data_IF_826229978118
#
_entry.id   IF_826229978118
#
_cell.length_a   1.000
_cell.length_b   1.000
_cell.length_c   1.000
_cell.angle_alpha   90.00
_cell.angle_beta   90.00
_cell.angle_gamma   90.00
#
_symmetry.space_group_name_H-M   'P 1'
#
loop_
_entity.id
_entity.type
_entity.pdbx_description
1 polymer ?
#
# COMPACT_ATOMS: atom_id res chain seq x y z
N UNK A 1 -5.98 23.66 13.97
CA UNK A 1 -6.58 23.54 12.38
C UNK A 1 -7.66 22.33 12.05
N UNK A 2 -8.48 22.85 11.96
CA UNK A 2 -9.66 21.86 11.96
C UNK A 2 -10.27 21.11 10.81
N UNK A 3 -9.60 19.96 10.66
CA UNK A 3 -9.74 18.98 9.57
C UNK A 3 -11.13 18.08 9.64
N UNK A 4 -11.48 16.78 8.54
CA UNK A 4 -12.38 16.66 8.46
C UNK A 4 -11.90 15.39 7.06
N UNK A 5 -12.07 14.33 7.35
CA UNK A 5 -11.67 13.48 6.30
C UNK A 5 -13.71 12.31 6.02
N UNK A 6 -13.43 12.36 4.76
CA UNK A 6 -15.05 12.15 4.22
C UNK A 6 -15.08 11.68 3.11
N UNK A 7 -15.71 10.60 2.76
CA UNK A 7 -15.95 10.01 1.64
C UNK A 7 -17.51 10.17 0.65
N UNK A 8 -17.40 10.77 -0.21
CA UNK A 8 -18.50 11.13 -1.21
C UNK A 8 -19.53 10.38 -1.91
N UNK A 9 -18.91 9.27 -2.44
CA UNK A 9 -19.78 8.15 -2.35
C UNK A 9 -19.64 7.00 -1.09
N UNK A 10 -18.53 6.86 -0.33
CA UNK A 10 -18.86 5.81 0.82
C UNK A 10 -18.08 6.49 2.09
N UNK A 11 -18.57 5.83 3.00
CA UNK A 11 -18.15 6.30 4.46
C UNK A 11 -16.71 5.73 4.49
N UNK A 12 -15.84 6.73 5.18
CA UNK A 12 -14.18 6.62 5.27
C UNK A 12 -14.16 5.44 6.33
N UNK A 13 -13.71 4.32 6.38
CA UNK A 13 -13.66 3.14 7.52
C UNK A 13 -14.74 2.33 7.18
N UNK A 14 -15.77 2.10 6.41
CA UNK A 14 -15.97 0.70 5.51
C UNK A 14 -15.27 0.03 5.11
N UNK A 15 -14.78 -1.29 5.69
CA UNK A 15 -13.77 -2.20 5.47
C UNK A 15 -14.61 -3.19 4.13
N UNK A 16 -15.31 -2.26 3.20
CA UNK A 16 -15.65 -2.47 1.93
C UNK A 16 -14.82 -2.05 0.65
N UNK A 17 -13.66 -1.15 0.43
CA UNK A 17 -13.26 -0.81 -0.35
C UNK A 17 -12.06 -1.47 -0.51
N UNK A 18 -12.38 -3.11 -1.45
CA UNK A 18 -11.63 -3.92 -2.04
C UNK A 18 -9.92 -3.87 -2.62
N UNK A 19 -10.06 -2.51 -2.63
CA UNK A 19 -8.75 -2.18 -3.31
C UNK A 19 -7.67 -0.84 -2.71
N UNK A 20 -8.54 -0.08 -1.42
CA UNK A 20 -7.73 0.66 -0.42
C UNK A 20 -7.74 0.70 1.32
N UNK A 21 -8.12 -0.36 1.43
CA UNK A 21 -7.98 -0.75 2.78
C UNK A 21 -6.65 -0.63 3.42
N UNK A 22 -5.47 -0.89 3.15
CA UNK A 22 -4.25 -0.58 3.17
C UNK A 22 -4.14 0.57 3.38
N UNK A 23 -4.22 1.22 2.47
CA UNK A 23 -3.87 2.94 1.88
C UNK A 23 -4.77 3.67 2.78
N UNK A 24 -6.23 3.56 3.16
CA UNK A 24 -6.52 4.05 4.25
C UNK A 24 -6.30 3.82 5.60
N UNK A 25 -6.07 2.99 6.09
CA UNK A 25 -4.97 2.62 7.44
C UNK A 25 -3.65 3.76 7.66
N UNK A 26 -2.66 3.57 6.45
CA UNK A 26 -1.72 4.34 6.59
C UNK A 26 -1.79 5.94 6.06
N UNK A 27 -3.22 6.11 5.18
CA UNK A 27 -3.56 7.31 5.58
C UNK A 27 -4.02 8.15 6.98
N UNK A 28 -5.17 7.01 7.80
CA UNK A 28 -5.86 7.96 8.24
C UNK A 28 -4.95 8.27 9.73
N UNK A 29 -3.63 7.43 9.69
CA UNK A 29 -2.60 7.25 11.23
C UNK A 29 -1.63 8.46 10.68
N UNK A 30 -1.92 8.85 9.17
CA UNK A 30 -0.82 10.41 8.70
C UNK A 30 -1.31 11.36 9.40
N UNK A 31 -2.79 11.35 9.10
CA UNK A 31 -3.91 12.54 8.94
C UNK A 31 -3.95 13.19 10.53
N UNK A 32 -4.01 11.80 11.53
CA UNK A 32 -4.48 11.46 13.01
C UNK A 32 -3.18 12.20 13.04
N UNK A 33 -1.81 11.79 13.00
CA UNK A 33 -0.69 12.16 13.50
C UNK A 33 -0.37 14.05 12.93
N UNK A 34 -0.74 14.44 12.01
CA UNK A 34 -1.14 15.71 11.86
C UNK A 34 -1.59 16.95 12.49
N UNK A 35 -2.96 16.29 12.63
CA UNK A 35 -4.06 16.40 13.40
C UNK A 35 -4.80 16.42 14.72
N UNK A 36 -3.57 16.41 15.59
CA UNK A 36 -4.26 15.33 16.97
C UNK A 36 -5.23 16.48 17.17
N UNK A 37 -6.31 15.81 17.94
CA UNK A 37 -7.44 16.25 18.41
C UNK A 37 -8.81 16.77 17.77
N UNK A 38 -8.42 17.33 16.39
CA UNK A 38 -8.55 18.01 15.43
C UNK A 38 -9.41 17.43 14.19
N UNK A 39 -9.20 16.20 14.09
CA UNK A 39 -9.41 15.12 13.47
C UNK A 39 -10.85 14.50 13.50
N UNK A 40 -11.44 15.01 12.42
CA UNK A 40 -12.93 14.44 12.28
C UNK A 40 -13.18 13.46 11.16
N UNK A 41 -14.23 12.18 11.54
CA UNK A 41 -14.22 11.38 10.17
C UNK A 41 -16.22 11.48 10.17
N UNK A 42 -16.46 11.34 8.47
CA UNK A 42 -17.55 11.68 8.07
C UNK A 42 -18.68 12.61 8.72
N UNK A 43 -18.22 13.91 9.08
CA UNK A 43 -19.20 14.57 9.81
C UNK A 43 -20.40 14.59 8.85
N UNK A 44 -21.40 15.12 9.37
CA UNK A 44 -22.40 15.54 9.04
C UNK A 44 -22.37 16.82 7.44
N UNK A 45 -22.60 16.38 6.64
CA UNK A 45 -22.53 17.58 5.45
C UNK A 45 -22.62 18.78 5.64
N UNK A 46 -23.73 19.06 6.41
CA UNK A 46 -24.14 20.56 6.60
C UNK A 46 -23.34 21.20 7.59
N UNK A 47 -22.14 20.32 8.33
CA UNK A 47 -21.21 20.91 8.72
C UNK A 47 -19.69 21.51 8.65
N UNK A 48 -20.10 20.85 7.00
CA UNK A 48 -18.60 20.67 6.22
C UNK A 48 -17.47 22.03 6.43
N UNK A 49 -18.58 23.30 6.50
CA UNK A 49 -18.01 24.59 6.46
C UNK A 49 -17.44 24.80 7.65
N UNK A 50 -17.79 24.30 9.02
CA UNK A 50 -17.00 24.52 10.07
C UNK A 50 -15.75 23.73 10.27
N UNK A 51 -15.00 23.23 9.16
CA UNK A 51 -13.75 22.44 8.80
C UNK A 51 -12.36 23.39 7.94
N UNK A 52 -11.64 23.84 8.46
CA UNK A 52 -10.72 24.50 7.45
C UNK A 52 -10.20 23.81 6.23
N UNK A 53 -10.05 22.08 6.59
CA UNK A 53 -9.77 21.41 5.19
C UNK A 53 -10.58 19.96 5.46
N UNK A 54 -10.63 19.87 4.21
CA UNK A 54 -11.47 18.39 3.48
C UNK A 54 -10.39 17.34 3.31
N UNK A 55 -10.70 16.53 3.74
CA UNK A 55 -9.90 15.03 3.04
C UNK A 55 -10.69 14.31 1.99
N UNK A 56 -10.90 13.98 1.36
CA UNK A 56 -11.97 13.28 0.18
C UNK A 56 -10.60 12.18 0.60
N UNK A 57 -11.45 11.23 0.78
CA UNK A 57 -10.95 9.74 0.62
C UNK A 57 -11.97 8.96 -0.41
N UNK A 58 -11.19 8.58 -1.19
CA UNK A 58 -12.22 7.49 -2.33
C UNK A 58 -11.71 6.43 -2.34
N UNK A 59 -12.90 4.97 -2.83
CA UNK A 59 -11.65 3.81 -3.07
C UNK A 59 -11.48 3.71 -4.63
N UNK A 60 -10.46 2.66 -5.01
CA UNK A 60 -10.23 2.87 -6.12
C UNK A 60 -10.53 3.20 -7.37
N UNK A 61 -12.44 2.30 -7.09
CA UNK A 61 -12.97 2.19 -7.87
C UNK A 61 -14.09 3.59 -8.28
N UNK A 62 -13.66 4.88 -7.90
CA UNK A 62 -14.32 5.94 -7.58
C UNK A 62 -14.84 6.32 -9.22
N UNK A 63 -14.12 6.28 -9.88
CA UNK A 63 -14.39 6.54 -11.62
C UNK A 63 -15.41 5.47 -11.56
N UNK A 64 -15.46 4.15 -11.58
CA UNK A 64 -16.37 3.42 -12.46
C UNK A 64 -17.41 3.59 -11.35
N UNK A 65 -17.77 3.63 -9.94
CA UNK A 65 -18.83 4.14 -9.57
C UNK A 65 -19.61 5.23 -10.12
N UNK A 66 -18.62 6.58 -10.10
CA UNK A 66 -18.67 7.90 -10.78
C UNK A 66 -19.71 7.84 -12.12
N UNK A 67 -19.10 6.54 -13.34
CA UNK A 67 -19.70 6.68 -14.23
C UNK A 67 -20.85 5.45 -14.61
N UNK A 68 -20.94 4.82 -13.56
CA UNK A 68 -22.01 3.75 -13.49
C UNK A 68 -23.06 4.15 -13.06
N UNK A 69 -23.19 5.47 -12.35
CA UNK A 69 -24.43 6.26 -11.80
C UNK A 69 -25.66 6.09 -13.04
N UNK A 70 -26.90 5.22 -12.97
CA UNK A 70 -27.60 5.16 -14.15
C UNK A 70 -28.70 5.68 -13.68
N UNK A 71 -28.93 6.99 -13.28
CA UNK A 71 -30.11 6.88 -12.24
C UNK A 71 -29.89 8.31 -11.73
N UNK A 72 -29.02 8.50 -11.75
CA UNK A 72 -28.42 10.15 -10.49
C UNK A 72 -27.64 9.39 -9.03
N UNK A 73 -27.28 10.63 -8.07
CA UNK A 73 -26.59 10.29 -7.14
C UNK A 73 -27.83 9.93 -6.10
N UNK A 74 -28.08 8.59 -5.25
CA UNK A 74 -28.76 8.44 -4.42
C UNK A 74 -28.65 9.43 -3.60
N UNK A 75 -29.79 9.68 -2.81
CA UNK A 75 -30.57 10.86 -2.06
C UNK A 75 -29.04 11.21 -0.53
N UNK A 76 -28.64 10.35 -0.15
CA UNK A 76 -27.11 10.27 0.31
C UNK A 76 -26.04 10.95 -0.02
N UNK A 77 -25.48 10.74 -0.92
CA UNK A 77 -24.61 11.00 -2.15
C UNK A 77 -24.85 12.77 -2.43
N UNK A 78 -26.31 12.58 -3.04
CA UNK A 78 -26.88 13.92 -2.97
C UNK A 78 -26.54 15.18 -1.81
N UNK A 79 -26.64 15.08 -0.72
CA UNK A 79 -26.47 15.72 0.44
C UNK A 79 -24.65 16.36 0.44
N UNK A 80 -23.99 15.11 0.25
CA UNK A 80 -22.78 15.42 0.42
C UNK A 80 -22.34 16.24 -1.21
N UNK A 81 -22.71 15.90 -2.29
CA UNK A 81 -22.06 17.17 -3.12
C UNK A 81 -22.88 18.37 -3.17
N UNK A 82 -24.02 18.46 -2.61
CA UNK A 82 -24.48 19.79 -2.32
C UNK A 82 -23.47 20.89 -1.16
N UNK A 83 -23.02 19.80 -0.38
CA UNK A 83 -22.42 20.37 0.87
C UNK A 83 -21.27 20.67 0.09
N UNK A 84 -20.51 20.03 -0.71
CA UNK A 84 -19.30 20.05 -1.35
C UNK A 84 -19.29 21.40 -2.11
N UNK A 85 -20.56 21.58 -3.40
CA UNK A 85 -21.11 22.97 -4.33
C UNK A 85 -20.95 23.75 -3.15
N UNK A 86 -20.94 23.81 -1.74
CA UNK A 86 -21.10 25.61 -1.30
C UNK A 86 -19.68 25.46 0.12
N UNK A 87 -18.85 24.36 -0.17
CA UNK A 87 -17.41 24.11 0.81
C UNK A 87 -16.73 25.13 0.20
N UNK A 88 -16.10 26.06 1.03
CA UNK A 88 -15.33 26.99 1.08
C UNK A 88 -13.61 27.03 1.37
N UNK A 89 -13.51 26.12 2.21
CA UNK A 89 -12.26 25.65 2.70
C UNK A 89 -11.34 25.03 1.64
N UNK A 90 -10.29 24.07 1.63
CA UNK A 90 -9.04 23.57 1.22
C UNK A 90 -9.84 22.05 1.08
N UNK A 91 -10.53 21.77 0.03
CA UNK A 91 -10.18 20.74 -0.20
C UNK A 91 -9.36 19.58 -0.87
N UNK A 92 -8.66 18.20 -0.28
CA UNK A 92 -7.77 17.73 -1.03
C UNK A 92 -8.41 16.19 -1.38
N UNK A 93 -8.24 15.95 -2.18
CA UNK A 93 -8.63 14.58 -2.90
C UNK A 93 -7.68 13.57 -2.77
N UNK A 94 -7.77 12.75 -1.95
CA UNK A 94 -6.73 12.00 -1.40
C UNK A 94 -6.90 10.68 -2.40
N UNK A 95 -6.22 9.90 -3.20
CA UNK A 95 -6.47 8.63 -4.12
C UNK A 95 -7.33 8.55 -5.56
N UNK A 96 -7.97 9.65 -5.86
CA UNK A 96 -8.49 9.49 -6.71
C UNK A 96 -7.72 10.58 -7.84
N UNK A 97 -7.39 9.91 -9.32
CA UNK A 97 -7.25 10.16 -10.25
C UNK A 97 -8.65 11.22 -10.84
N UNK A 98 -9.19 11.83 -10.09
CA UNK A 98 -10.37 12.65 -10.83
C UNK A 98 -10.06 13.53 -11.77
N UNK A 99 -10.15 13.01 -12.99
CA UNK A 99 -10.52 14.26 -13.77
C UNK A 99 -11.53 15.55 -13.26
N UNK A 100 -11.08 16.28 -12.61
CA UNK A 100 -12.17 16.97 -11.63
C UNK A 100 -12.57 18.14 -12.44
N UNK A 101 -12.07 18.09 -13.37
CA UNK A 101 -13.42 18.69 -14.44
C UNK A 101 -14.82 18.16 -14.89
N UNK A 102 -14.15 17.02 -15.19
CA UNK A 102 -15.36 16.27 -15.21
C UNK A 102 -16.09 15.65 -13.71
N UNK A 103 -15.98 15.54 -13.02
CA UNK A 103 -16.54 15.78 -11.78
C UNK A 103 -17.49 17.16 -11.73
N UNK A 104 -16.59 18.02 -11.86
CA UNK A 104 -17.01 19.64 -11.50
C UNK A 104 -18.73 19.45 -12.82
N UNK A 105 -18.18 19.13 -13.83
CA UNK A 105 -18.86 19.45 -15.28
C UNK A 105 -20.80 18.58 -14.72
N UNK A 106 -20.34 17.10 -14.31
CA UNK A 106 -21.36 15.92 -14.21
C UNK A 106 -21.84 16.68 -13.22
N UNK A 107 -21.50 17.18 -11.64
CA UNK A 107 -22.24 16.96 -10.72
C UNK A 107 -22.25 18.91 -9.93
N UNK A 108 -22.55 19.85 -11.10
CA UNK A 108 -22.48 21.09 -10.93
C UNK A 108 -21.60 21.53 -10.16
N UNK A 109 -20.40 21.11 -9.36
CA UNK A 109 -19.53 21.54 -8.60
C UNK A 109 -18.64 22.25 -9.48
N UNK A 110 -18.37 23.81 -9.05
CA UNK A 110 -17.39 24.70 -9.42
C UNK A 110 -16.54 25.23 -7.80
N UNK A 111 -15.54 23.83 -7.67
CA UNK A 111 -14.64 23.70 -6.62
C UNK A 111 -12.88 23.34 -7.14
N UNK A 112 -11.85 23.96 -6.69
CA UNK A 112 -10.61 24.12 -6.57
C UNK A 112 -10.27 22.97 -5.61
N UNK A 113 -9.91 21.80 -6.64
CA UNK A 113 -9.58 20.52 -5.35
C UNK A 113 -8.44 21.07 -5.85
N UNK A 114 -7.29 20.13 -4.63
CA UNK A 114 -6.18 19.85 -4.77
C UNK A 114 -5.94 18.59 -4.37
N UNK A 115 -5.39 17.89 -5.72
CA UNK A 115 -5.64 16.35 -6.20
C UNK A 115 -4.04 15.63 -5.58
N UNK A 116 -4.31 15.25 -4.34
CA UNK A 116 -2.93 14.27 -4.08
C UNK A 116 -3.50 12.31 -4.13
N UNK A 117 -2.46 11.57 -4.85
CA UNK A 117 -2.64 10.48 -5.16
C UNK A 117 -2.40 9.85 -3.35
N UNK A 118 -2.42 8.90 -2.63
CA UNK A 118 -2.26 8.21 -1.51
C UNK A 118 -0.76 8.07 -1.39
N UNK A 119 0.03 7.68 -2.51
CA UNK A 119 1.16 7.40 -2.63
C UNK A 119 1.66 8.93 -2.36
N UNK A 120 1.39 10.26 -2.88
CA UNK A 120 2.77 11.21 -2.79
C UNK A 120 2.19 11.37 -1.86
N UNK A 121 1.06 11.28 -1.31
CA UNK A 121 0.79 11.68 0.03
C UNK A 121 1.62 10.89 1.25
N UNK A 122 1.84 9.34 0.73
CA UNK A 122 2.58 9.07 2.30
C UNK A 122 4.18 9.20 1.82
N UNK A 123 4.62 9.87 0.83
CA UNK A 123 5.78 10.07 0.12
C UNK A 123 6.08 11.52 0.96
N UNK A 124 5.36 12.82 1.00
CA UNK A 124 5.29 13.68 1.21
C UNK A 124 5.20 13.41 3.22
N UNK A 125 4.71 12.71 3.57
CA UNK A 125 4.56 12.47 5.32
C UNK A 125 6.15 11.75 5.11
N UNK A 126 6.47 10.96 4.75
CA UNK A 126 7.73 10.58 3.93
C UNK A 126 8.90 11.59 4.34
N UNK A 127 8.86 12.89 3.60
CA UNK A 127 9.73 13.62 3.81
C UNK A 127 10.02 14.42 5.09
N UNK A 128 8.65 14.14 6.19
CA UNK A 128 8.96 14.75 7.32
C UNK A 128 9.55 13.87 8.46
N UNK A 129 9.78 12.41 8.03
CA UNK A 129 10.10 11.59 9.15
C UNK A 129 11.56 11.20 8.72
N UNK A 130 12.40 10.77 9.69
CA UNK A 130 13.54 10.04 9.72
C UNK A 130 13.42 8.67 9.59
N UNK A 131 12.90 7.89 9.33
CA UNK A 131 12.31 6.60 8.90
C UNK A 131 11.52 6.44 7.92
N UNK A 132 11.59 5.67 6.87
CA UNK A 132 11.29 5.20 5.97
C UNK A 132 10.73 3.51 5.85
N UNK A 133 9.95 3.16 5.34
CA UNK A 133 9.24 1.87 4.63
C UNK A 133 9.55 2.34 3.02
N UNK A 134 10.34 1.22 2.54
CA UNK A 134 10.56 1.22 1.52
C UNK A 134 10.32 -0.36 0.60
N UNK A 135 9.53 -0.60 -0.26
CA UNK A 135 8.63 -1.80 -0.86
C UNK A 135 8.43 -1.73 -2.49
N UNK A 136 8.17 -3.01 -2.41
CA UNK A 136 6.99 -3.36 -3.55
C UNK A 136 5.16 -3.39 -3.08
N UNK A 137 4.65 -3.41 -3.89
CA UNK A 137 3.44 -3.14 -3.10
C UNK A 137 2.77 -3.88 -1.94
N UNK A 138 3.59 -4.58 -1.10
CA UNK A 138 3.38 -6.02 -0.09
C UNK A 138 4.06 -4.86 1.15
N UNK A 139 4.50 -3.48 0.56
CA UNK A 139 5.23 -2.92 1.87
C UNK A 139 4.21 -1.57 2.75
N UNK A 140 3.02 -1.94 2.17
CA UNK A 140 1.76 -1.61 3.56
C UNK A 140 1.88 -2.39 4.64
N UNK A 141 2.27 -3.17 4.49
CA UNK A 141 1.97 -5.01 4.98
C UNK A 141 2.67 -4.38 6.04
N UNK A 142 3.85 -4.22 5.88
CA UNK A 142 4.77 -3.41 7.06
C UNK A 142 5.09 -2.14 7.63
N UNK A 143 4.23 -0.88 7.19
CA UNK A 143 4.01 0.38 7.67
C UNK A 143 3.23 0.11 9.03
N UNK A 144 4.64 0.86 9.59
CA UNK A 144 3.94 1.50 11.19
C UNK A 144 3.78 3.12 11.20
N UNK A 145 3.12 3.37 11.98
CA UNK A 145 3.19 5.05 12.21
C UNK A 145 4.86 5.60 12.88
N UNK A 146 4.85 6.83 12.03
CA UNK A 146 6.25 7.75 12.43
C UNK A 146 7.57 7.50 11.22
N UNK A 147 6.96 6.30 10.16
CA UNK A 147 7.46 6.39 9.12
C UNK A 147 6.76 6.48 8.00
N UNK A 148 7.48 7.28 6.94
CA UNK A 148 7.29 7.38 5.80
C UNK A 148 6.97 6.27 4.88
N UNK A 149 6.75 6.07 3.64
CA UNK A 149 6.23 5.15 2.97
C UNK A 149 6.65 5.27 1.31
N UNK A 150 7.64 4.55 1.04
CA UNK A 150 7.91 4.95 -0.53
C UNK A 150 7.60 3.55 -1.31
N UNK A 151 6.22 3.71 -1.64
CA UNK A 151 5.87 1.96 -2.39
C UNK A 151 6.38 2.18 -3.76
N UNK A 152 6.50 0.97 -4.59
CA UNK A 152 6.22 1.11 -6.23
C UNK A 152 6.07 -0.05 -6.63
N UNK A 153 4.61 -0.15 -7.34
CA UNK A 153 3.74 -1.37 -7.29
C UNK A 153 4.52 -2.13 -8.50
N UNK A 154 4.41 -3.08 -8.23
CA UNK A 154 4.93 -3.70 -9.30
C UNK A 154 6.69 -3.78 -9.32
N UNK A 155 7.36 -3.23 -8.62
CA UNK A 155 8.94 -2.96 -8.90
C UNK A 155 9.01 -4.47 -8.26
N UNK A 156 9.90 -5.12 -9.03
CA UNK A 156 10.73 -6.34 -8.37
C UNK A 156 11.72 -6.15 -7.72
N UNK A 157 12.43 -7.33 -7.03
CA UNK A 157 13.82 -6.52 -6.47
C UNK A 157 14.99 -6.74 -6.81
N UNK A 158 14.83 -7.57 -8.60
CA UNK A 158 15.99 -7.89 -9.35
C UNK A 158 15.84 -6.48 -10.20
N UNK A 159 14.81 -5.31 -10.45
CA UNK A 159 14.48 -4.07 -10.89
C UNK A 159 14.85 -2.65 -10.19
N UNK A 160 14.41 -2.97 -8.94
CA UNK A 160 14.78 -2.40 -7.36
C UNK A 160 16.87 -2.27 -7.17
N UNK A 161 17.32 -2.91 -7.45
CA UNK A 161 18.71 -3.26 -7.29
C UNK A 161 19.67 -2.84 -8.25
N UNK A 162 19.18 -2.86 -9.28
CA UNK A 162 19.93 -2.06 -10.77
C UNK A 162 20.53 -0.90 -10.37
N UNK A 163 19.49 0.30 -9.85
CA UNK A 163 19.47 1.57 -9.39
C UNK A 163 19.92 1.46 -8.26
N UNK A 164 19.35 1.21 -7.06
CA UNK A 164 19.66 1.20 -5.61
C UNK A 164 20.82 1.60 -4.99
N UNK A 165 22.49 1.56 -5.60
CA UNK A 165 23.47 2.17 -5.18
C UNK A 165 23.28 3.94 -5.27
N UNK A 166 22.71 4.20 -6.47
CA UNK A 166 22.48 5.67 -6.08
C UNK A 166 21.70 6.65 -5.10
N UNK A 167 20.98 5.68 -4.35
CA UNK A 167 20.17 5.75 -3.40
C UNK A 167 21.01 6.10 -1.84
N UNK A 168 21.71 5.57 -1.94
CA UNK A 168 22.89 5.02 -0.91
C UNK A 168 22.98 6.39 0.02
N UNK A 169 23.37 7.34 -0.90
CA UNK A 169 23.97 8.37 0.45
C UNK A 169 23.17 9.57 0.82
N UNK A 170 22.09 9.79 -0.16
CA UNK A 170 20.72 10.14 0.23
C UNK A 170 19.88 9.80 1.37
N UNK A 171 19.68 8.61 1.12
CA UNK A 171 18.98 7.71 2.25
C UNK A 171 19.62 7.78 3.38
N UNK A 172 21.36 7.75 3.58
CA UNK A 172 21.85 7.80 4.64
C UNK A 172 21.91 9.22 5.05
N UNK A 173 22.05 10.07 4.28
CA UNK A 173 21.68 11.39 5.24
C UNK A 173 20.30 12.18 5.42
N UNK A 174 19.49 11.13 4.84
CA UNK A 174 18.13 11.36 5.19
C UNK A 174 17.14 10.65 6.10
N UNK A 175 17.31 9.46 6.20
CA UNK A 175 17.10 8.51 7.07
C UNK A 175 17.86 8.12 7.95
N UNK A 176 17.33 8.06 9.05
CA UNK A 176 18.01 7.37 10.35
C UNK A 176 17.54 5.71 10.30
N UNK A 177 16.64 5.19 9.87
CA UNK A 177 16.04 3.79 10.23
C UNK A 177 15.25 3.45 8.47
N UNK A 178 15.86 2.67 7.48
CA UNK A 178 15.17 1.85 6.51
C UNK A 178 14.52 0.50 6.69
N UNK A 179 13.01 0.04 6.67
CA UNK A 179 12.66 -0.98 6.38
C UNK A 179 12.26 -1.03 4.87
N UNK A 180 13.11 -2.46 4.69
CA UNK A 180 13.01 -2.67 3.02
C UNK A 180 12.67 -4.21 2.89
N UNK A 181 11.36 -3.92 2.49
CA UNK A 181 10.30 -4.86 1.68
C UNK A 181 10.32 -5.24 0.16
N UNK A 182 10.90 -6.10 -0.30
CA UNK A 182 11.32 -6.47 -1.68
C UNK A 182 11.12 -8.16 -1.80
N UNK A 183 10.83 -8.65 -2.82
CA UNK A 183 11.17 -9.89 -3.56
C UNK A 183 10.10 -11.17 -3.38
N UNK A 184 8.85 -10.79 -3.06
CA UNK A 184 7.58 -11.38 -2.86
C UNK A 184 7.09 -11.70 -4.29
N UNK A 185 7.15 -10.39 -5.67
CA UNK A 185 7.09 -10.38 -6.98
C UNK A 185 8.49 -11.59 -7.43
N UNK A 186 9.43 -11.49 -7.63
CA UNK A 186 10.12 -11.84 -7.95
C UNK A 186 10.09 -13.75 -7.43
N UNK A 187 9.72 -14.19 -6.27
CA UNK A 187 9.73 -15.38 -5.50
C UNK A 187 8.34 -15.75 -6.74
N UNK A 188 7.46 -14.97 -6.58
CA UNK A 188 6.45 -15.51 -7.77
C UNK A 188 6.26 -16.15 -9.26
N UNK A 189 6.98 -15.25 -9.69
CA UNK A 189 6.92 -15.16 -11.20
C UNK A 189 8.09 -14.61 -11.73
N UNK A 190 9.31 -15.07 -11.11
CA UNK A 190 10.35 -14.83 -12.24
C UNK A 190 11.50 -15.74 -11.64
N UNK A 191 11.96 -16.14 -10.36
CA UNK A 191 12.83 -16.69 -9.81
C UNK A 191 12.57 -18.43 -10.34
N UNK A 192 11.71 -18.84 -10.24
CA UNK A 192 11.53 -20.17 -10.88
C UNK A 192 11.86 -20.48 -12.10
N UNK A 193 11.93 -19.22 -12.85
CA UNK A 193 11.90 -19.13 -15.02
C UNK A 193 13.27 -18.92 -15.15
N UNK A 194 14.58 -18.87 -14.14
CA UNK A 194 15.29 -19.09 -14.14
C UNK A 194 16.47 -20.61 -14.73
N UNK A 195 17.21 -20.40 -15.20
CA UNK A 195 18.62 -21.69 -15.46
C UNK A 195 18.48 -22.72 -14.54
N UNK A 196 19.01 -21.97 -13.38
CA UNK A 196 19.17 -22.46 -12.46
C UNK A 196 18.74 -21.28 -11.07
N UNK A 197 17.17 -21.86 -10.75
CA UNK A 197 16.42 -20.95 -9.74
C UNK A 197 16.87 -20.94 -8.18
N UNK A 198 17.53 -21.75 -7.52
CA UNK A 198 18.38 -21.64 -5.92
C UNK A 198 19.47 -20.82 -6.12
N UNK A 199 20.18 -21.02 -7.46
CA UNK A 199 21.66 -20.03 -7.44
C UNK A 199 20.86 -18.56 -7.86
N UNK A 200 19.92 -18.54 -8.94
CA UNK A 200 19.62 -17.09 -8.77
C UNK A 200 18.88 -16.29 -7.92
N UNK A 201 18.29 -17.23 -7.01
CA UNK A 201 17.50 -16.79 -5.56
C UNK A 201 18.96 -16.66 -4.89
N UNK A 202 19.95 -17.28 -4.43
CA UNK A 202 21.15 -16.89 -3.86
C UNK A 202 21.76 -16.01 -4.08
N UNK A 203 22.01 -15.70 -5.48
CA UNK A 203 22.82 -14.36 -5.77
C UNK A 203 21.87 -12.68 -5.45
N UNK A 204 20.83 -13.16 -5.76
CA UNK A 204 19.55 -11.66 -5.59
C UNK A 204 19.68 -11.62 -4.16
N UNK A 205 19.27 -12.46 -3.62
CA UNK A 205 19.37 -11.77 -2.31
C UNK A 205 20.48 -12.08 -0.88
N UNK A 206 21.65 -12.34 -2.15
CA UNK A 206 22.92 -11.74 -1.36
C UNK A 206 23.13 -10.46 -1.87
N UNK A 207 22.43 -9.99 -2.91
CA UNK A 207 22.77 -8.69 -3.65
C UNK A 207 22.53 -7.41 -2.50
N UNK A 208 20.81 -8.14 -2.25
CA UNK A 208 19.74 -7.26 -1.31
C UNK A 208 20.67 -6.79 -0.50
N UNK A 209 21.16 -8.07 0.59
CA UNK A 209 21.94 -8.09 1.89
C UNK A 209 22.67 -6.46 2.03
N UNK A 210 23.86 -7.31 1.02
CA UNK A 210 24.73 -5.63 0.81
C UNK A 210 24.84 -4.58 0.69
N UNK A 211 23.39 -4.57 -0.24
CA UNK A 211 22.53 -3.37 -0.77
C UNK A 211 22.66 -2.65 0.73
N UNK A 212 21.63 -3.73 1.16
CA UNK A 212 20.93 -3.20 2.59
C UNK A 212 22.29 -2.75 3.74
N UNK A 213 23.43 -3.52 3.79
CA UNK A 213 24.31 -3.54 4.76
C UNK A 213 25.19 -2.10 4.32
N UNK A 214 24.96 -1.24 3.07
CA UNK A 214 25.75 -0.39 2.88
C UNK A 214 24.60 1.14 3.55
N UNK A 215 23.60 0.31 4.31
CA UNK A 215 22.20 1.99 4.85
C UNK A 215 22.68 1.78 6.08
N UNK A 216 22.81 3.47 6.97
CA UNK A 216 22.97 3.36 8.39
C UNK A 216 22.21 2.60 9.02
N UNK A 217 21.21 2.05 8.97
CA UNK A 217 19.99 1.56 10.03
C UNK A 217 19.13 0.53 8.83
N UNK A 218 19.45 -0.68 8.41
CA UNK A 218 18.79 -1.43 7.26
C UNK A 218 17.57 -2.50 8.31
N UNK A 219 16.50 -2.73 8.31
CA UNK A 219 15.40 -4.46 8.44
C UNK A 219 15.28 -4.79 7.27
N UNK A 220 15.50 -5.81 7.05
CA UNK A 220 14.80 -6.37 6.04
C UNK A 220 13.51 -7.18 6.38
N UNK A 221 12.77 -7.32 5.60
CA UNK A 221 11.53 -8.36 5.71
C UNK A 221 11.43 -9.59 5.13
N UNK A 222 11.46 -10.40 5.93
CA UNK A 222 10.98 -12.32 5.36
C UNK A 222 9.82 -11.77 3.93
N UNK A 223 10.12 -12.79 3.13
CA UNK A 223 9.45 -13.53 2.26
C UNK A 223 7.98 -13.80 3.09
N UNK A 224 6.94 -13.66 2.40
CA UNK A 224 5.65 -14.34 3.17
C UNK A 224 5.31 -15.50 2.82
N UNK A 225 4.77 -16.37 3.23
CA UNK A 225 4.17 -17.85 2.92
C UNK A 225 3.93 -17.88 1.61
N UNK A 226 4.35 -18.46 0.45
CA UNK A 226 3.75 -18.67 -0.91
C UNK A 226 1.95 -19.98 -0.89
N UNK A 227 1.26 -18.96 -0.99
CA UNK A 227 -0.26 -19.57 -1.15
C UNK A 227 -0.46 -20.70 -2.77
N UNK A 228 -1.58 -21.53 -2.03
CA UNK A 228 -1.51 -22.92 -3.25
C UNK A 228 -1.39 -22.26 -4.66
N UNK A 229 -1.71 -23.09 -5.70
CA UNK A 229 -1.38 -22.38 -7.29
C UNK A 229 -2.86 -23.24 -7.75
N UNK A 230 -3.90 -23.04 -7.08
CA UNK A 230 -5.42 -22.83 -7.40
C UNK A 230 -5.52 -21.02 -7.30
N UNK A 231 -4.65 -20.44 -7.06
CA UNK A 231 -5.11 -18.90 -6.68
C UNK A 231 -4.86 -18.66 -8.45
N UNK A 232 -5.67 -17.69 -9.03
CA UNK A 232 -5.69 -17.14 -9.86
C UNK A 232 -4.68 -16.09 -9.94
N UNK A 233 -3.59 -15.94 -11.08
CA UNK A 233 -2.68 -14.58 -10.66
C UNK A 233 -3.75 -13.09 -10.98
N UNK A 234 -3.18 -11.55 -10.96
CA UNK A 234 -3.62 -10.51 -11.28
C UNK A 234 -4.05 -10.79 -12.58
N UNK A 235 -5.03 -9.74 -13.34
CA UNK A 235 -5.14 -9.38 -14.35
C UNK A 235 -4.33 -8.61 -15.17
N UNK A 236 -3.16 -8.45 -14.78
CA UNK A 236 -2.40 -7.17 -14.86
C UNK A 236 -0.71 -7.66 -15.24
N UNK A 237 -0.11 -7.14 -15.56
CA UNK A 237 1.29 -7.50 -15.39
C UNK A 237 2.13 -8.42 -16.54
N UNK A 238 3.70 -8.33 -16.18
CA UNK A 238 4.28 -9.43 -17.51
C UNK A 238 3.79 -10.75 -17.96
N UNK A 239 3.14 -11.63 -17.00
CA UNK A 239 2.45 -13.01 -17.02
C UNK A 239 1.03 -12.82 -16.73
N UNK A 240 0.75 -11.75 -17.27
CA UNK A 240 -1.19 -11.63 -17.68
C UNK A 240 -1.66 -13.32 -17.65
N UNK A 241 -2.58 -13.95 -16.87
CA UNK A 241 -3.42 -14.90 -17.40
C UNK A 241 -2.15 -16.19 -17.34
N UNK A 242 -1.10 -16.11 -17.12
CA UNK A 242 -0.23 -17.08 -17.16
C UNK A 242 -0.15 -17.99 -15.72
N UNK A 243 -0.32 -19.32 -15.48
CA UNK A 243 -0.39 -19.94 -14.47
C UNK A 243 1.33 -19.62 -13.88
N UNK A 244 1.34 -19.89 -12.44
CA UNK A 244 2.73 -19.83 -12.07
C UNK A 244 3.41 -21.24 -12.23
N UNK A 245 4.77 -20.73 -12.92
CA UNK A 245 5.86 -21.32 -13.09
C UNK A 245 6.43 -22.42 -11.80
N UNK A 246 6.80 -23.89 -12.00
CA UNK A 246 6.93 -24.92 -10.73
C UNK A 246 5.93 -24.96 -10.03
N UNK A 247 6.13 -25.65 -8.97
CA UNK A 247 4.98 -26.06 -8.02
C UNK A 247 5.13 -25.14 -6.88
N UNK A 248 4.05 -25.00 -5.97
CA UNK A 248 4.32 -24.30 -4.38
C UNK A 248 5.15 -25.11 -3.69
N UNK A 249 5.46 -25.91 -3.91
CA UNK A 249 7.04 -26.62 -3.07
C UNK A 249 8.56 -25.80 -3.59
N UNK A 250 8.64 -25.94 -4.52
CA UNK A 250 9.38 -25.29 -5.31
C UNK A 250 10.19 -23.99 -5.28
N UNK A 251 8.69 -23.13 -4.84
CA UNK A 251 8.62 -21.80 -4.51
C UNK A 251 9.03 -21.61 -2.99
N UNK A 252 8.35 -22.65 -2.14
CA UNK A 252 8.01 -22.42 -1.02
C UNK A 252 9.99 -22.53 -0.24
N UNK A 253 10.84 -23.46 -1.41
CA UNK A 253 12.34 -23.81 -0.85
C UNK A 253 13.13 -22.47 -1.51
N UNK A 254 12.44 -22.18 -2.27
CA UNK A 254 13.28 -20.10 -2.97
C UNK A 254 12.84 -19.69 -1.73
N UNK A 255 12.14 -19.40 -1.19
CA UNK A 255 11.43 -18.56 -0.07
C UNK A 255 12.32 -18.41 1.18
N UNK A 256 12.65 -19.93 1.39
CA UNK A 256 13.17 -20.35 2.90
C UNK A 256 14.85 -20.31 2.25
N UNK A 257 15.26 -20.19 1.22
CA UNK A 257 16.79 -19.99 0.61
C UNK A 257 16.87 -18.29 1.24
N UNK A 258 15.58 -17.51 0.25
CA UNK A 258 15.88 -16.36 0.26
C UNK A 258 15.76 -15.88 1.88
N UNK A 259 14.96 -16.00 2.89
CA UNK A 259 14.58 -15.78 4.06
C UNK A 259 15.89 -16.47 5.34
N UNK A 260 16.50 -17.58 4.68
CA UNK A 260 17.90 -17.70 5.47
C UNK A 260 18.76 -16.94 5.25
N UNK A 261 18.78 -16.14 3.99
CA UNK A 261 20.42 -15.53 3.33
C UNK A 261 19.92 -14.12 4.04
N UNK A 262 18.66 -13.55 4.10
CA UNK A 262 18.39 -12.37 5.29
C UNK A 262 18.18 -12.81 6.79
N UNK A 263 18.12 -13.60 7.02
CA UNK A 263 17.92 -14.00 8.77
C UNK A 263 19.65 -14.11 9.32
N UNK A 264 20.30 -14.38 8.47
CA UNK A 264 21.97 -14.97 8.71
C UNK A 264 23.07 -13.64 8.09
N UNK A 265 22.04 -12.61 7.85
CA UNK A 265 23.06 -11.06 7.12
C UNK A 265 23.39 -10.59 8.01
N UNK A 266 23.32 -10.54 9.69
CA UNK A 266 23.38 -9.55 10.44
C UNK A 266 22.69 -8.45 11.12
N UNK A 267 21.99 -7.91 9.73
CA UNK A 267 21.07 -7.14 9.72
C UNK A 267 19.71 -7.06 10.74
N UNK A 268 18.96 -6.26 10.86
CA UNK A 268 17.78 -6.78 11.80
C UNK A 268 16.47 -7.17 10.60
N UNK A 269 16.11 -8.47 10.99
CA UNK A 269 14.75 -9.02 10.49
C UNK A 269 13.50 -8.97 10.47
N UNK A 270 12.39 -8.69 9.78
CA UNK A 270 10.73 -8.83 10.35
C UNK A 270 10.73 -10.08 9.71
N UNK A 271 9.72 -10.72 10.48
CA UNK A 271 9.22 -12.16 10.36
C UNK A 271 7.66 -12.33 10.42
N UNK A 272 7.42 -13.44 9.37
CA UNK A 272 5.84 -13.78 9.05
C UNK A 272 5.72 -14.73 10.25
N UNK A 273 4.40 -14.74 10.86
CA UNK A 273 3.80 -16.01 11.97
C UNK A 273 4.33 -17.14 11.17
N UNK A 274 4.85 -18.32 12.04
CA UNK A 274 5.39 -19.40 11.45
C UNK A 274 3.92 -20.27 11.39
N UNK A 275 2.86 -19.61 12.14
CA UNK A 275 1.73 -20.67 11.80
C UNK A 275 0.96 -20.18 10.46
N UNK A 276 1.45 -19.09 9.54
CA UNK A 276 1.05 -19.10 8.31
C UNK A 276 1.45 -20.01 7.22
N UNK A 277 2.27 -20.94 7.99
CA UNK A 277 3.01 -22.14 6.57
C UNK A 277 1.96 -23.48 7.19
N UNK A 278 1.27 -23.75 6.59
CA UNK A 278 0.44 -24.55 5.81
C UNK A 278 1.02 -26.04 5.08
N UNK A 279 1.19 -27.11 4.82
CA UNK A 279 1.31 -28.18 4.10
C UNK A 279 0.86 -27.93 2.11
N UNK A 280 -0.08 -27.45 1.93
CA UNK A 280 -0.44 -27.42 0.98
C UNK A 280 -0.83 -25.48 0.74
N UNK A 281 -0.75 -24.68 1.53
CA UNK A 281 -0.72 -23.36 1.24
C UNK A 281 -2.37 -22.65 0.86
N UNK A 282 -3.43 -23.27 1.45
CA UNK A 282 -4.51 -22.97 1.43
C UNK A 282 -4.52 -21.76 2.53
N UNK A 283 -4.18 -21.99 4.03
CA UNK A 283 -4.11 -21.30 4.80
C UNK A 283 -3.66 -19.96 4.79
N UNK A 284 -2.99 -19.51 3.57
CA UNK A 284 -2.95 -17.96 3.23
C UNK A 284 -3.96 -17.21 2.11
N UNK A 285 -5.01 -18.12 2.29
CA UNK A 285 -6.09 -17.36 1.75
C UNK A 285 -7.03 -16.82 2.50
N UNK A 286 -6.55 -17.39 3.85
CA UNK A 286 -7.53 -16.74 5.22
C UNK A 286 -7.01 -14.86 5.15
N UNK A 287 -6.03 -15.14 5.17
CA UNK A 287 -4.61 -13.85 5.27
C UNK A 287 -5.24 -12.93 4.78
N UNK A 288 -5.01 -13.22 2.81
CA UNK A 288 -5.17 -12.68 1.92
C UNK A 288 -6.45 -11.57 1.69
N UNK A 289 -6.26 -10.69 0.98
CA UNK A 289 -7.54 -10.08 0.19
C UNK A 289 -7.98 -10.66 -0.48
N UNK A 290 -9.57 -10.52 -0.69
CA UNK A 290 -10.39 -11.18 -1.67
C UNK A 290 -9.97 -11.62 -3.13
N UNK A 291 -10.53 -12.12 -3.66
CA UNK A 291 -10.47 -12.03 -5.47
C UNK A 291 -8.85 -12.04 -6.11
N UNK A 292 -8.24 -12.80 -5.81
CA UNK A 292 -7.11 -12.94 -6.89
C UNK A 292 -5.78 -11.85 -6.38
N UNK A 293 -6.25 -11.22 -5.23
CA UNK A 293 -5.15 -10.17 -4.71
C UNK A 293 -3.71 -10.99 -3.94
N UNK A 294 -2.65 -10.48 -3.91
CA UNK A 294 -1.74 -11.35 -3.78
C UNK A 294 -0.70 -10.61 -2.46
N UNK A 295 -1.67 -9.36 -1.61
CA UNK A 295 -1.77 -8.61 -0.75
C UNK A 295 -2.47 -9.26 0.40
N UNK A 296 -1.87 -8.61 1.77
CA UNK A 296 -2.68 -9.29 3.14
C UNK A 296 -3.59 -8.43 3.03
N UNK A 297 -4.77 -9.39 4.56
CA UNK A 297 -5.80 -8.33 4.50
C UNK A 297 -5.35 -7.16 5.62
N UNK A 298 -5.96 -5.93 5.44
CA UNK A 298 -5.08 -4.96 6.82
C UNK A 298 -4.75 -5.01 8.23
N UNK A 299 -5.89 -6.37 8.82
CA UNK A 299 -5.81 -6.83 9.89
C UNK A 299 -4.77 -7.70 10.52
N UNK A 300 -4.10 -8.17 9.44
CA UNK A 300 -2.92 -8.72 9.47
C UNK A 300 -1.76 -8.29 8.98
N UNK A 301 -1.77 -6.87 8.99
CA UNK A 301 -0.85 -6.08 8.71
C UNK A 301 0.75 -6.01 10.15
N UNK A 302 1.41 -6.48 9.78
CA UNK A 302 2.13 -6.65 10.62
C UNK A 302 2.82 -5.61 12.03
N UNK A 303 2.16 -4.89 11.90
CA UNK A 303 2.10 -3.63 13.51
C UNK A 303 0.69 -3.31 13.27
N UNK A 304 -0.52 -3.81 12.90
CA UNK A 304 -2.04 -3.58 13.14
C UNK A 304 -2.50 -3.02 14.17
N UNK A 305 -1.98 -3.39 14.94
CA UNK A 305 -2.41 -3.36 16.48
C UNK A 305 -1.74 -1.80 16.95
N UNK A 306 -0.71 -1.29 16.23
CA UNK A 306 -0.42 -0.14 16.76
C UNK A 306 -1.13 0.85 15.84
N UNK A 307 -2.33 0.23 14.76
CA UNK A 307 -2.79 1.34 14.40
C UNK A 307 -3.98 2.01 15.09
N UNK A 308 -4.09 3.16 15.01
CA UNK A 308 -5.74 3.75 15.66
C UNK A 308 -6.72 3.60 15.09
N UNK A 309 -7.82 2.75 16.05
CA UNK A 309 -8.92 1.94 15.67
C UNK A 309 -9.86 3.30 15.38
#
# INVERSE_FOLDING_TARGET
>A
MKAAVVGMLNNVGSSTSHHGGGYYHVMMNILKAEHPGELFFNPDPSTWNEYERLYILEGVNYQENVFNFIGGPQPEHRAKLEAMAKYTGLAIAVNVPIDLNVFNKRFGIDHQFTSINCIDFAKLYGDTTRKLVRGDSHSLSVWKPGYGLDRTDGKTLFGFLKDADTLIDKWNEKYDEVILYFGNIDLRFHLMRQENPQQATGELFRRYVQFAKKLNNATLVNLLPVEHESRKLPGTGLYLKQPYFGTRQQRMELRDTANRIMNNSGLNTLQWPDEWIDEDGMKMFEYMEPKQSVHLKPRYYMFSDQFIK
#
